data_IF_549221131842
#
_entry.id   IF_549221131842
#
_cell.length_a   1.000
_cell.length_b   1.000
_cell.length_c   1.000
_cell.angle_alpha   90.00
_cell.angle_beta   90.00
_cell.angle_gamma   90.00
#
_symmetry.space_group_name_H-M   'P 1'
#
loop_
_entity.id
_entity.type
_entity.pdbx_description
1 polymer ?
2 non-polymer ?
3 non-polymer ?
4 water ?
#
# COMPACT_ATOMS: atom_id res chain seq x y z
N UNK A 1 -10.07 21.55 -9.34
CA UNK A 1 -11.36 22.12 -9.79
C UNK A 1 -12.24 21.02 -10.41
N UNK A 2 -11.61 20.10 -11.12
CA UNK A 2 -12.32 18.99 -11.76
C UNK A 2 -12.34 17.78 -10.83
N UNK A 3 -11.50 17.84 -9.80
CA UNK A 3 -11.39 16.77 -8.82
C UNK A 3 -12.31 17.03 -7.63
N UNK A 4 -13.49 17.58 -7.90
CA UNK A 4 -14.46 17.89 -6.85
C UNK A 4 -15.84 17.50 -7.37
N UNK A 5 -16.44 16.48 -6.77
CA UNK A 5 -17.74 16.00 -7.17
C UNK A 5 -18.75 17.11 -7.42
N UNK A 6 -19.47 17.01 -8.54
CA UNK A 6 -20.45 18.02 -8.92
C UNK A 6 -21.55 18.35 -7.92
N UNK A 7 -22.19 17.33 -7.35
CA UNK A 7 -23.26 17.59 -6.39
C UNK A 7 -22.71 18.31 -5.16
N UNK A 8 -21.52 17.90 -4.72
CA UNK A 8 -20.88 18.53 -3.55
C UNK A 8 -20.50 19.97 -3.86
N UNK A 9 -19.90 20.17 -5.03
CA UNK A 9 -19.47 21.49 -5.46
C UNK A 9 -20.64 22.47 -5.46
N UNK A 10 -21.79 21.98 -5.93
CA UNK A 10 -23.00 22.81 -6.00
C UNK A 10 -23.53 23.15 -4.60
N UNK A 11 -23.66 22.16 -3.74
CA UNK A 11 -24.20 22.38 -2.40
C UNK A 11 -23.28 23.16 -1.48
N UNK A 12 -21.97 23.06 -1.69
CA UNK A 12 -20.99 23.75 -0.86
C UNK A 12 -20.45 25.03 -1.51
N UNK A 13 -21.04 25.40 -2.65
CA UNK A 13 -20.60 26.57 -3.40
C UNK A 13 -20.41 27.85 -2.57
N UNK A 14 -21.31 28.09 -1.63
CA UNK A 14 -21.24 29.29 -0.79
C UNK A 14 -19.91 29.44 -0.08
N UNK A 15 -19.30 28.33 0.31
CA UNK A 15 -18.03 28.38 1.03
C UNK A 15 -16.87 28.94 0.22
N UNK A 16 -16.82 28.61 -1.07
CA UNK A 16 -15.72 29.03 -1.92
C UNK A 16 -15.46 30.52 -2.05
N UNK A 17 -16.46 31.34 -1.75
CA UNK A 17 -16.29 32.78 -1.85
C UNK A 17 -16.08 33.45 -0.48
N UNK A 18 -16.13 32.67 0.60
CA UNK A 18 -15.95 33.24 1.93
C UNK A 18 -14.47 33.53 2.24
N UNK A 19 -14.21 34.63 2.98
CA UNK A 19 -12.85 35.02 3.34
C UNK A 19 -11.98 33.93 3.95
N UNK A 20 -12.54 33.10 4.82
CA UNK A 20 -11.74 32.06 5.47
C UNK A 20 -11.27 31.03 4.44
N UNK A 21 -12.10 30.75 3.44
CA UNK A 21 -11.73 29.77 2.42
C UNK A 21 -10.61 30.30 1.54
N UNK A 22 -10.71 31.57 1.16
CA UNK A 22 -9.69 32.20 0.33
C UNK A 22 -8.34 32.17 1.04
N UNK A 23 -8.34 32.48 2.34
CA UNK A 23 -7.11 32.48 3.12
C UNK A 23 -6.57 31.06 3.29
N UNK A 24 -7.48 30.09 3.42
CA UNK A 24 -7.09 28.70 3.56
C UNK A 24 -6.40 28.24 2.28
N UNK A 25 -6.99 28.58 1.14
CA UNK A 25 -6.41 28.20 -0.15
C UNK A 25 -5.04 28.83 -0.32
N UNK A 26 -4.91 30.09 0.09
CA UNK A 26 -3.64 30.80 -0.02
C UNK A 26 -2.57 30.12 0.84
N UNK A 27 -2.96 29.73 2.05
CA UNK A 27 -2.06 29.05 2.98
C UNK A 27 -1.59 27.71 2.43
N UNK A 28 -2.52 26.86 2.02
CA UNK A 28 -2.17 25.55 1.47
C UNK A 28 -1.29 25.66 0.23
N UNK A 29 -1.58 26.63 -0.63
CA UNK A 29 -0.79 26.83 -1.84
C UNK A 29 0.65 27.18 -1.45
N UNK A 30 0.79 28.04 -0.45
CA UNK A 30 2.10 28.44 0.05
C UNK A 30 2.85 27.22 0.60
N UNK A 31 2.15 26.40 1.37
CA UNK A 31 2.73 25.21 1.96
C UNK A 31 3.21 24.22 0.90
N UNK A 32 2.41 24.03 -0.15
CA UNK A 32 2.79 23.10 -1.21
C UNK A 32 4.00 23.57 -2.02
N UNK A 33 4.26 24.87 -2.04
CA UNK A 33 5.40 25.38 -2.79
C UNK A 33 6.67 25.31 -1.94
N UNK A 34 6.51 25.31 -0.62
CA UNK A 34 7.65 25.27 0.29
C UNK A 34 7.94 23.89 0.88
N UNK A 35 6.90 23.08 1.08
CA UNK A 35 7.07 21.76 1.65
C UNK A 35 6.31 20.70 0.89
N UNK A 36 6.35 19.47 1.41
CA UNK A 36 5.61 18.38 0.82
C UNK A 36 4.34 18.31 1.65
N UNK A 37 3.19 18.37 0.97
CA UNK A 37 1.90 18.36 1.65
C UNK A 37 1.06 17.17 1.21
N UNK A 38 0.44 16.51 2.19
CA UNK A 38 -0.40 15.36 1.91
C UNK A 38 -1.85 15.66 2.26
N UNK A 39 -2.80 15.09 1.49
CA UNK A 39 -2.51 14.22 0.34
C UNK A 39 -2.23 15.10 -0.89
N UNK A 40 -1.91 14.48 -2.04
CA UNK A 40 -1.64 15.30 -3.21
C UNK A 40 -2.86 16.19 -3.48
N UNK A 41 -2.64 17.33 -4.12
CA UNK A 41 -3.73 18.25 -4.42
C UNK A 41 -4.95 17.62 -5.08
N UNK A 42 -4.72 16.72 -6.03
CA UNK A 42 -5.83 16.09 -6.74
C UNK A 42 -6.62 15.05 -5.94
N UNK A 43 -6.17 14.76 -4.71
CA UNK A 43 -6.88 13.78 -3.88
C UNK A 43 -7.47 14.39 -2.61
N UNK A 44 -7.25 15.68 -2.41
CA UNK A 44 -7.75 16.38 -1.23
C UNK A 44 -9.27 16.25 -1.05
N UNK A 45 -10.00 16.18 -2.17
CA UNK A 45 -11.45 16.06 -2.12
C UNK A 45 -11.97 14.72 -2.65
N UNK A 46 -11.16 13.66 -2.51
CA UNK A 46 -11.56 12.33 -2.98
C UNK A 46 -12.92 11.93 -2.43
N UNK A 47 -13.20 12.38 -1.21
CA UNK A 47 -14.47 12.07 -0.55
C UNK A 47 -15.68 12.64 -1.28
N UNK A 48 -15.46 13.54 -2.22
CA UNK A 48 -16.57 14.13 -2.98
C UNK A 48 -16.75 13.42 -4.31
N UNK A 49 -15.83 12.50 -4.62
CA UNK A 49 -15.88 11.79 -5.89
C UNK A 49 -16.39 10.36 -5.83
N UNK A 50 -16.49 9.80 -4.63
CA UNK A 50 -16.93 8.43 -4.45
C UNK A 50 -18.44 8.23 -4.52
N UNK A 51 -19.20 9.27 -4.22
CA UNK A 51 -20.65 9.20 -4.27
C UNK A 51 -21.25 10.59 -4.20
N UNK A 52 -22.53 10.72 -4.55
CA UNK A 52 -23.21 12.01 -4.52
C UNK A 52 -23.52 12.39 -3.08
N UNK A 53 -23.63 13.68 -2.83
CA UNK A 53 -23.90 14.16 -1.48
C UNK A 53 -25.28 13.70 -0.99
N UNK A 54 -26.20 13.51 -1.93
CA UNK A 54 -27.56 13.06 -1.59
C UNK A 54 -27.58 11.58 -1.23
N UNK A 55 -26.52 10.86 -1.59
CA UNK A 55 -26.48 9.42 -1.31
C UNK A 55 -25.66 9.03 -0.07
N UNK A 56 -25.18 10.02 0.67
CA UNK A 56 -24.42 9.74 1.88
C UNK A 56 -25.36 9.10 2.90
N UNK A 57 -24.97 7.96 3.44
CA UNK A 57 -25.77 7.25 4.42
C UNK A 57 -25.13 7.26 5.79
N UNK A 58 -23.81 7.15 5.81
CA UNK A 58 -23.06 7.13 7.06
C UNK A 58 -21.89 8.11 6.98
N UNK A 59 -21.57 8.72 8.11
CA UNK A 59 -20.47 9.68 8.16
C UNK A 59 -19.51 9.29 9.29
N UNK A 60 -18.23 9.21 8.95
CA UNK A 60 -17.20 8.88 9.93
C UNK A 60 -16.22 10.05 9.91
N UNK A 61 -15.96 10.63 11.08
CA UNK A 61 -15.04 11.76 11.16
C UNK A 61 -13.64 11.36 11.59
N UNK A 62 -12.65 11.98 10.96
CA UNK A 62 -11.26 11.74 11.29
C UNK A 62 -10.69 13.08 11.73
N UNK A 63 -9.41 13.11 12.08
CA UNK A 63 -8.75 14.33 12.52
C UNK A 63 -8.09 14.97 11.29
N UNK A 64 -6.78 14.79 11.12
CA UNK A 64 -6.13 15.33 9.93
C UNK A 64 -5.59 14.12 9.15
N UNK A 65 -5.07 14.33 7.93
CA UNK A 65 -4.57 13.19 7.16
C UNK A 65 -3.32 12.51 7.70
N UNK A 66 -3.17 11.22 7.39
CA UNK A 66 -1.97 10.51 7.79
C UNK A 66 -0.85 11.33 7.17
N UNK A 67 0.25 11.50 7.90
CA UNK A 67 1.35 12.34 7.41
C UNK A 67 2.55 11.63 6.81
N UNK A 68 2.41 10.32 6.57
CA UNK A 68 3.53 9.58 5.99
C UNK A 68 3.43 9.44 4.49
N UNK A 69 4.57 9.25 3.81
CA UNK A 69 4.59 9.09 2.35
C UNK A 69 3.63 8.00 1.88
N UNK A 70 2.88 8.30 0.82
CA UNK A 70 1.93 7.36 0.23
C UNK A 70 0.77 6.87 1.11
N UNK A 71 0.51 7.51 2.24
CA UNK A 71 -0.58 7.05 3.08
C UNK A 71 -1.93 7.68 2.75
N UNK A 72 -2.06 8.96 3.06
CA UNK A 72 -3.31 9.68 2.83
C UNK A 72 -3.69 9.80 1.37
N UNK A 73 -4.99 9.69 1.09
CA UNK A 73 -5.49 9.83 -0.27
C UNK A 73 -6.90 10.43 -0.32
N UNK A 74 -7.21 11.25 0.70
CA UNK A 74 -8.51 11.92 0.74
C UNK A 74 -9.65 11.32 1.53
N UNK A 75 -9.46 10.14 2.09
CA UNK A 75 -10.50 9.48 2.88
C UNK A 75 -9.95 9.25 4.29
N UNK A 76 -10.72 9.62 5.30
CA UNK A 76 -10.24 9.43 6.67
C UNK A 76 -10.02 7.96 6.99
N UNK A 77 -8.96 7.70 7.76
CA UNK A 77 -8.59 6.36 8.20
C UNK A 77 -8.10 5.41 7.11
N UNK A 78 -8.27 5.80 5.85
CA UNK A 78 -7.85 4.95 4.73
C UNK A 78 -6.42 5.20 4.26
N UNK A 79 -5.76 4.15 3.76
CA UNK A 79 -4.41 4.30 3.23
C UNK A 79 -4.33 3.65 1.86
N UNK A 80 -3.53 4.25 0.97
CA UNK A 80 -3.36 3.75 -0.39
C UNK A 80 -2.70 2.38 -0.41
N UNK A 81 -3.14 1.52 -1.32
CA UNK A 81 -2.54 0.20 -1.46
C UNK A 81 -1.14 0.45 -1.97
N UNK A 82 -0.17 -0.39 -1.57
CA UNK A 82 -0.38 -1.52 -0.66
C UNK A 82 0.00 -1.19 0.78
N UNK A 83 0.03 0.10 1.11
CA UNK A 83 0.39 0.54 2.47
C UNK A 83 -0.44 -0.21 3.51
N UNK A 84 0.21 -0.67 4.59
CA UNK A 84 -0.50 -1.41 5.63
C UNK A 84 -1.37 -0.52 6.52
N UNK A 85 -2.50 -1.08 6.99
CA UNK A 85 -3.43 -0.33 7.85
C UNK A 85 -2.73 0.22 9.08
N UNK A 86 -2.87 1.53 9.33
CA UNK A 86 -2.24 2.14 10.51
C UNK A 86 -2.90 1.58 11.77
N UNK A 87 -2.30 1.80 12.95
CA UNK A 87 -2.86 1.29 14.20
C UNK A 87 -4.36 1.49 14.42
N UNK A 88 -4.88 2.67 14.10
CA UNK A 88 -6.31 2.94 14.27
C UNK A 88 -7.16 2.05 13.37
N UNK A 89 -6.75 1.90 12.11
CA UNK A 89 -7.49 1.06 11.18
C UNK A 89 -7.41 -0.40 11.59
N UNK A 90 -6.29 -0.81 12.17
CA UNK A 90 -6.13 -2.18 12.64
C UNK A 90 -7.26 -2.46 13.64
N UNK A 91 -7.54 -1.50 14.52
CA UNK A 91 -8.60 -1.69 15.51
C UNK A 91 -9.99 -1.60 14.90
N UNK A 92 -10.14 -0.78 13.86
CA UNK A 92 -11.42 -0.68 13.18
C UNK A 92 -11.73 -2.04 12.57
N UNK A 93 -10.74 -2.64 11.91
CA UNK A 93 -10.90 -3.97 11.31
C UNK A 93 -11.17 -5.02 12.38
N UNK A 94 -10.50 -4.87 13.52
CA UNK A 94 -10.67 -5.79 14.64
C UNK A 94 -12.14 -5.76 15.09
N UNK A 95 -12.70 -4.56 15.24
CA UNK A 95 -14.10 -4.44 15.65
C UNK A 95 -15.02 -5.04 14.60
N UNK A 96 -14.73 -4.76 13.32
CA UNK A 96 -15.53 -5.29 12.23
C UNK A 96 -15.52 -6.82 12.22
N UNK A 97 -14.37 -7.42 12.51
CA UNK A 97 -14.25 -8.87 12.53
C UNK A 97 -15.18 -9.54 13.53
N UNK A 98 -15.47 -8.86 14.63
CA UNK A 98 -16.37 -9.44 15.63
C UNK A 98 -17.79 -8.89 15.53
N UNK A 99 -17.93 -7.71 14.94
CA UNK A 99 -19.24 -7.08 14.81
C UNK A 99 -20.03 -7.51 13.58
N UNK A 100 -19.35 -7.63 12.45
CA UNK A 100 -20.03 -8.02 11.21
C UNK A 100 -19.80 -9.47 10.80
N UNK A 101 -20.88 -10.24 10.71
CA UNK A 101 -20.78 -11.63 10.32
C UNK A 101 -20.23 -11.76 8.92
N UNK A 102 -19.23 -12.62 8.76
CA UNK A 102 -18.63 -12.82 7.46
C UNK A 102 -17.59 -11.79 7.08
N UNK A 103 -17.35 -10.80 7.94
CA UNK A 103 -16.34 -9.80 7.60
C UNK A 103 -14.96 -10.43 7.67
N UNK A 104 -14.14 -10.15 6.67
CA UNK A 104 -12.78 -10.68 6.64
C UNK A 104 -11.80 -9.56 6.32
N UNK A 105 -10.68 -9.55 7.02
CA UNK A 105 -9.64 -8.53 6.81
C UNK A 105 -9.25 -8.60 5.32
N UNK A 106 -9.40 -7.49 4.59
CA UNK A 106 -9.07 -7.43 3.16
C UNK A 106 -7.59 -7.48 2.79
N UNK A 107 -6.71 -7.36 3.78
CA UNK A 107 -5.29 -7.41 3.50
C UNK A 107 -4.66 -6.09 3.11
N UNK A 108 -5.48 -5.05 3.02
CA UNK A 108 -5.01 -3.71 2.68
C UNK A 108 -5.87 -2.72 3.46
N UNK A 109 -5.51 -1.44 3.40
CA UNK A 109 -6.28 -0.44 4.13
C UNK A 109 -7.02 0.59 3.30
N UNK A 110 -7.37 0.23 2.06
CA UNK A 110 -8.09 1.14 1.18
C UNK A 110 -9.59 1.03 1.42
N UNK A 111 -10.18 2.09 1.95
CA UNK A 111 -11.61 2.10 2.28
C UNK A 111 -12.52 2.65 1.17
N UNK A 112 -12.00 2.75 -0.04
CA UNK A 112 -12.81 3.27 -1.16
C UNK A 112 -14.12 2.49 -1.32
N UNK A 113 -14.08 1.20 -1.00
CA UNK A 113 -15.27 0.37 -1.12
C UNK A 113 -16.43 0.84 -0.26
N UNK A 114 -16.12 1.44 0.88
CA UNK A 114 -17.16 1.97 1.77
C UNK A 114 -17.69 3.29 1.23
N UNK A 115 -16.77 4.16 0.81
CA UNK A 115 -17.13 5.47 0.28
C UNK A 115 -18.08 5.37 -0.91
N UNK A 116 -17.85 4.39 -1.77
CA UNK A 116 -18.70 4.20 -2.95
C UNK A 116 -20.11 3.80 -2.57
N UNK A 117 -20.27 3.25 -1.37
CA UNK A 117 -21.59 2.85 -0.90
C UNK A 117 -22.30 3.94 -0.12
N UNK A 118 -21.67 5.10 0.00
CA UNK A 118 -22.29 6.19 0.72
C UNK A 118 -21.75 6.46 2.11
N UNK A 119 -20.56 5.95 2.41
CA UNK A 119 -19.95 6.20 3.71
C UNK A 119 -18.97 7.36 3.51
N UNK A 120 -19.33 8.53 4.04
CA UNK A 120 -18.46 9.71 3.93
C UNK A 120 -17.34 9.59 4.94
N UNK A 121 -16.11 9.50 4.44
CA UNK A 121 -14.92 9.36 5.29
C UNK A 121 -14.23 10.73 5.33
N UNK A 122 -14.76 11.60 6.18
CA UNK A 122 -14.30 12.97 6.30
C UNK A 122 -13.33 13.35 7.40
N UNK A 123 -12.14 13.80 7.02
CA UNK A 123 -11.16 14.27 8.00
C UNK A 123 -11.63 15.69 8.31
N UNK A 124 -11.41 16.15 9.54
CA UNK A 124 -11.81 17.49 9.92
C UNK A 124 -10.85 18.49 9.27
N UNK A 125 -9.60 18.08 9.15
CA UNK A 125 -8.56 18.89 8.52
C UNK A 125 -8.13 18.09 7.29
N UNK A 126 -8.17 18.72 6.12
CA UNK A 126 -7.88 17.99 4.88
C UNK A 126 -6.47 17.89 4.33
N UNK A 127 -5.52 18.65 4.88
CA UNK A 127 -4.14 18.57 4.43
C UNK A 127 -3.23 18.53 5.64
N UNK A 128 -1.98 18.16 5.43
CA UNK A 128 -1.00 18.10 6.50
C UNK A 128 0.39 18.17 5.89
N UNK A 129 1.31 18.83 6.59
CA UNK A 129 2.68 18.93 6.12
C UNK A 129 3.32 17.58 6.43
N UNK A 130 4.11 17.06 5.50
CA UNK A 130 4.75 15.76 5.68
C UNK A 130 5.42 15.60 7.03
N UNK A 131 5.14 14.47 7.69
CA UNK A 131 5.73 14.12 8.97
C UNK A 131 5.35 14.99 10.16
N UNK A 132 4.42 15.92 9.98
CA UNK A 132 4.02 16.82 11.06
C UNK A 132 2.53 16.83 11.35
N UNK A 133 2.09 15.93 12.24
CA UNK A 133 0.67 15.86 12.59
C UNK A 133 0.15 17.20 13.09
N UNK A 134 -1.06 17.55 12.66
CA UNK A 134 -1.72 18.78 13.06
C UNK A 134 -1.06 20.07 12.57
N UNK A 135 -0.11 19.94 11.64
CA UNK A 135 0.59 21.10 11.12
C UNK A 135 -0.33 22.08 10.38
N UNK A 136 -1.47 21.59 9.91
CA UNK A 136 -2.41 22.46 9.19
C UNK A 136 -3.72 22.70 9.93
N UNK A 137 -3.74 22.43 11.24
CA UNK A 137 -4.95 22.67 12.01
C UNK A 137 -5.09 24.17 12.25
N UNK A 138 -6.32 24.60 12.55
CA UNK A 138 -6.64 25.99 12.80
C UNK A 138 -6.19 26.93 11.69
N UNK A 139 -6.45 26.54 10.45
CA UNK A 139 -6.09 27.34 9.29
C UNK A 139 -7.30 27.59 8.41
N UNK A 140 -8.43 26.99 8.76
CA UNK A 140 -9.64 27.16 7.96
C UNK A 140 -10.35 25.87 7.57
N UNK A 141 -9.61 24.75 7.53
CA UNK A 141 -10.23 23.47 7.14
C UNK A 141 -11.40 23.08 8.05
N UNK A 142 -11.24 23.26 9.35
CA UNK A 142 -12.28 22.88 10.29
C UNK A 142 -13.61 23.56 9.97
N UNK A 143 -13.55 24.81 9.53
CA UNK A 143 -14.74 25.55 9.18
C UNK A 143 -15.38 24.95 7.93
N UNK A 144 -14.54 24.60 6.96
CA UNK A 144 -15.05 24.00 5.74
C UNK A 144 -15.70 22.66 5.99
N UNK A 145 -15.08 21.83 6.82
CA UNK A 145 -15.68 20.53 7.09
C UNK A 145 -16.90 20.68 8.00
N UNK A 146 -16.95 21.74 8.81
CA UNK A 146 -18.12 21.99 9.64
C UNK A 146 -19.28 22.27 8.67
N UNK A 147 -18.97 23.00 7.60
CA UNK A 147 -19.96 23.35 6.59
C UNK A 147 -20.53 22.08 5.96
N UNK A 148 -19.67 21.09 5.73
CA UNK A 148 -20.13 19.84 5.15
C UNK A 148 -21.11 19.14 6.09
N UNK A 149 -20.72 19.04 7.36
CA UNK A 149 -21.56 18.40 8.36
C UNK A 149 -22.88 19.15 8.53
N UNK A 150 -22.82 20.47 8.56
CA UNK A 150 -24.01 21.29 8.71
C UNK A 150 -24.98 21.12 7.54
N UNK A 151 -24.44 21.07 6.32
CA UNK A 151 -25.28 20.89 5.15
C UNK A 151 -26.05 19.58 5.28
N UNK A 152 -25.36 18.52 5.65
CA UNK A 152 -25.99 17.21 5.82
C UNK A 152 -27.05 17.24 6.92
N UNK A 153 -26.71 17.86 8.04
CA UNK A 153 -27.62 17.95 9.17
C UNK A 153 -28.94 18.64 8.79
N UNK A 154 -28.83 19.78 8.12
CA UNK A 154 -30.00 20.57 7.72
C UNK A 154 -30.77 20.04 6.52
N UNK A 155 -30.06 19.63 5.48
CA UNK A 155 -30.68 19.16 4.25
C UNK A 155 -31.01 17.69 4.13
N UNK A 156 -30.39 16.84 4.94
CA UNK A 156 -30.65 15.41 4.88
C UNK A 156 -31.40 14.96 6.11
N UNK A 157 -31.78 13.69 6.14
CA UNK A 157 -32.49 13.12 7.27
C UNK A 157 -32.17 11.63 7.39
N UNK A 158 -31.97 11.15 8.62
CA UNK A 158 -31.67 9.76 8.83
C UNK A 158 -30.25 9.32 8.54
N UNK A 159 -29.31 10.27 8.53
CA UNK A 159 -27.92 9.94 8.27
C UNK A 159 -27.31 9.48 9.60
N UNK A 160 -26.46 8.46 9.54
CA UNK A 160 -25.82 7.93 10.74
C UNK A 160 -24.42 8.51 10.88
N UNK A 161 -24.16 9.17 11.99
CA UNK A 161 -22.82 9.74 12.23
C UNK A 161 -22.11 8.92 13.31
N UNK A 162 -20.94 8.40 12.97
CA UNK A 162 -20.13 7.61 13.91
C UNK A 162 -19.01 8.53 14.37
N UNK A 163 -19.11 9.00 15.60
CA UNK A 163 -18.14 9.94 16.15
C UNK A 163 -17.19 9.24 17.12
N UNK A 164 -15.93 9.10 16.71
CA UNK A 164 -14.93 8.43 17.54
C UNK A 164 -13.90 9.40 18.09
N UNK A 165 -13.80 9.47 19.41
CA UNK A 165 -12.85 10.38 20.04
C UNK A 165 -13.50 11.69 20.43
N UNK A 166 -12.96 12.34 21.46
CA UNK A 166 -13.48 13.61 21.96
C UNK A 166 -13.56 14.70 20.89
N UNK A 167 -12.54 14.76 20.05
CA UNK A 167 -12.52 15.76 19.00
C UNK A 167 -13.74 15.61 18.08
N UNK A 168 -14.03 14.39 17.67
CA UNK A 168 -15.18 14.16 16.79
C UNK A 168 -16.50 14.42 17.54
N UNK A 169 -16.53 14.11 18.82
CA UNK A 169 -17.73 14.33 19.62
C UNK A 169 -18.06 15.83 19.60
N UNK A 170 -17.04 16.65 19.82
CA UNK A 170 -17.23 18.09 19.83
C UNK A 170 -17.66 18.59 18.45
N UNK A 171 -16.98 18.14 17.41
CA UNK A 171 -17.32 18.58 16.06
C UNK A 171 -18.76 18.18 15.72
N UNK A 172 -19.18 17.03 16.23
CA UNK A 172 -20.53 16.56 15.95
C UNK A 172 -21.64 17.22 16.77
N UNK A 173 -21.27 18.18 17.61
CA UNK A 173 -22.26 18.87 18.42
C UNK A 173 -23.27 19.62 17.56
N UNK A 174 -22.84 20.06 16.37
CA UNK A 174 -23.73 20.80 15.48
C UNK A 174 -24.84 19.94 14.89
N UNK A 175 -24.64 18.62 14.85
CA UNK A 175 -25.62 17.71 14.27
C UNK A 175 -26.98 17.72 14.97
N UNK A 176 -28.04 17.86 14.17
CA UNK A 176 -29.41 17.87 14.69
C UNK A 176 -29.82 16.46 15.08
N UNK A 177 -29.80 16.18 16.38
CA UNK A 177 -30.15 14.86 16.90
C UNK A 177 -31.60 14.48 16.62
N UNK A 178 -32.41 15.46 16.23
CA UNK A 178 -33.81 15.21 15.94
C UNK A 178 -33.99 14.68 14.52
N UNK A 179 -33.03 14.98 13.64
CA UNK A 179 -33.11 14.55 12.25
C UNK A 179 -32.16 13.41 11.88
N UNK A 180 -31.13 13.20 12.70
CA UNK A 180 -30.14 12.18 12.40
C UNK A 180 -29.79 11.27 13.58
N UNK A 181 -29.01 10.24 13.29
CA UNK A 181 -28.59 9.28 14.31
C UNK A 181 -27.12 9.50 14.64
N UNK A 182 -26.81 9.62 15.92
CA UNK A 182 -25.43 9.84 16.33
C UNK A 182 -24.96 8.75 17.30
N UNK A 183 -23.87 8.07 16.93
CA UNK A 183 -23.28 7.04 17.77
C UNK A 183 -21.88 7.52 18.14
N UNK A 184 -21.56 7.46 19.44
CA UNK A 184 -20.27 7.90 19.93
C UNK A 184 -19.49 6.80 20.64
N UNK A 185 -18.16 6.89 20.57
CA UNK A 185 -17.27 5.95 21.22
C UNK A 185 -15.90 6.60 21.29
N UNK A 186 -15.00 6.02 22.06
CA UNK A 186 -13.66 6.57 22.17
C UNK A 186 -12.95 6.29 20.85
N UNK A 187 -11.78 6.91 20.66
CA UNK A 187 -11.03 6.75 19.42
C UNK A 187 -10.43 5.34 19.25
N UNK A 188 -10.37 4.85 18.00
CA UNK A 188 -9.83 3.51 17.71
C UNK A 188 -8.31 3.39 17.89
N UNK A 189 -7.65 4.50 18.18
CA UNK A 189 -6.21 4.46 18.41
C UNK A 189 -5.90 3.47 19.54
N UNK A 190 -4.78 2.74 19.43
CA UNK A 190 -4.41 1.79 20.47
C UNK A 190 -4.37 2.46 21.85
N UNK A 191 -4.09 3.76 21.86
CA UNK A 191 -4.02 4.52 23.11
C UNK A 191 -5.35 4.61 23.84
N UNK A 192 -6.46 4.42 23.14
CA UNK A 192 -7.78 4.51 23.77
C UNK A 192 -8.78 3.43 23.39
N UNK A 193 -8.55 2.74 22.28
CA UNK A 193 -9.48 1.72 21.80
C UNK A 193 -10.01 0.72 22.82
N UNK A 194 -9.18 0.32 23.77
CA UNK A 194 -9.59 -0.66 24.77
C UNK A 194 -10.50 -0.10 25.86
N UNK A 195 -10.73 1.20 25.82
CA UNK A 195 -11.60 1.84 26.81
C UNK A 195 -12.99 2.08 26.24
N UNK A 196 -13.38 1.30 25.25
CA UNK A 196 -14.72 1.48 24.68
C UNK A 196 -14.91 1.29 23.20
N UNK A 197 -13.89 1.56 22.38
CA UNK A 197 -14.09 1.39 20.95
C UNK A 197 -14.31 -0.07 20.59
N UNK A 198 -13.40 -0.92 21.05
CA UNK A 198 -13.53 -2.34 20.80
C UNK A 198 -14.77 -2.78 21.57
N UNK A 199 -15.75 -3.27 20.84
CA UNK A 199 -16.99 -3.69 21.45
C UNK A 199 -18.12 -2.70 21.24
N UNK A 200 -17.82 -1.55 20.62
CA UNK A 200 -18.85 -0.54 20.39
C UNK A 200 -19.90 -0.97 19.36
N UNK A 201 -19.54 -1.93 18.51
CA UNK A 201 -20.43 -2.45 17.48
C UNK A 201 -21.16 -1.37 16.68
N UNK A 202 -20.45 -0.30 16.32
CA UNK A 202 -21.06 0.78 15.57
C UNK A 202 -21.47 0.40 14.16
N UNK A 203 -20.77 -0.56 13.58
CA UNK A 203 -21.04 -0.97 12.20
C UNK A 203 -22.36 -1.70 12.03
N UNK A 204 -22.68 -2.61 12.96
CA UNK A 204 -23.94 -3.33 12.89
C UNK A 204 -25.07 -2.38 13.33
N UNK A 205 -24.80 -1.55 14.32
CA UNK A 205 -25.80 -0.60 14.81
C UNK A 205 -26.14 0.40 13.70
N UNK A 206 -25.11 0.81 12.95
CA UNK A 206 -25.31 1.75 11.85
C UNK A 206 -26.26 1.14 10.81
N UNK A 207 -26.02 -0.11 10.45
CA UNK A 207 -26.86 -0.78 9.47
C UNK A 207 -28.27 -0.98 10.02
N UNK A 208 -28.38 -1.16 11.33
CA UNK A 208 -29.69 -1.33 11.92
C UNK A 208 -30.47 -0.03 11.76
N UNK A 209 -29.79 1.09 11.97
CA UNK A 209 -30.41 2.40 11.84
C UNK A 209 -30.81 2.69 10.39
N UNK A 210 -29.98 2.28 9.45
CA UNK A 210 -30.28 2.49 8.04
C UNK A 210 -31.55 1.72 7.64
N UNK A 211 -31.61 0.45 8.03
CA UNK A 211 -32.78 -0.37 7.70
C UNK A 211 -34.04 0.29 8.24
N UNK A 212 -33.93 0.82 9.45
CA UNK A 212 -35.06 1.48 10.11
C UNK A 212 -35.56 2.64 9.26
N UNK A 213 -34.62 3.38 8.66
CA UNK A 213 -34.97 4.52 7.84
C UNK A 213 -35.33 4.11 6.42
N UNK A 214 -35.58 2.82 6.23
CA UNK A 214 -35.94 2.33 4.91
C UNK A 214 -34.82 2.50 3.90
N UNK A 215 -33.58 2.31 4.34
CA UNK A 215 -32.42 2.44 3.47
C UNK A 215 -31.59 1.16 3.47
N UNK A 216 -30.98 0.85 2.32
CA UNK A 216 -30.15 -0.35 2.22
C UNK A 216 -28.91 -0.19 3.09
N UNK A 217 -28.56 -1.24 3.85
CA UNK A 217 -27.39 -1.21 4.73
C UNK A 217 -26.08 -1.20 3.96
N UNK A 218 -25.00 -0.87 4.67
CA UNK A 218 -23.67 -0.84 4.09
C UNK A 218 -23.06 -2.23 4.14
N UNK A 219 -22.43 -2.67 3.05
CA UNK A 219 -21.77 -3.95 3.05
C UNK A 219 -20.34 -3.64 3.45
N UNK A 220 -20.07 -3.66 4.75
CA UNK A 220 -18.74 -3.34 5.26
C UNK A 220 -17.65 -4.29 4.76
N UNK A 221 -18.07 -5.44 4.24
CA UNK A 221 -17.12 -6.43 3.74
C UNK A 221 -16.58 -6.10 2.34
N UNK A 222 -17.33 -5.29 1.59
CA UNK A 222 -16.95 -4.94 0.24
C UNK A 222 -15.78 -3.96 0.11
N UNK A 223 -14.57 -4.43 0.43
CA UNK A 223 -13.38 -3.58 0.35
C UNK A 223 -12.40 -4.11 -0.69
N UNK B 1 10.24 -21.91 9.14
CA UNK B 1 10.98 -21.28 10.26
C UNK B 1 12.48 -21.54 10.12
N UNK B 2 12.83 -22.73 9.65
CA UNK B 2 14.23 -23.11 9.46
C UNK B 2 14.66 -22.79 8.03
N UNK B 3 13.66 -22.52 7.18
CA UNK B 3 13.91 -22.19 5.78
C UNK B 3 14.01 -20.68 5.57
N UNK B 4 14.60 -20.00 6.55
CA UNK B 4 14.77 -18.55 6.48
C UNK B 4 16.17 -18.22 6.97
N UNK B 5 17.01 -17.73 6.06
CA UNK B 5 18.39 -17.38 6.40
C UNK B 5 18.53 -16.61 7.70
N UNK B 6 19.47 -17.03 8.53
CA UNK B 6 19.69 -16.40 9.83
C UNK B 6 19.95 -14.90 9.86
N UNK B 7 20.83 -14.41 8.99
CA UNK B 7 21.12 -12.97 8.98
C UNK B 7 19.87 -12.18 8.59
N UNK B 8 19.11 -12.71 7.62
CA UNK B 8 17.89 -12.04 7.18
C UNK B 8 16.83 -12.05 8.28
N UNK B 9 16.68 -13.21 8.92
CA UNK B 9 15.71 -13.39 9.99
C UNK B 9 15.97 -12.37 11.11
N UNK B 10 17.25 -12.17 11.43
CA UNK B 10 17.64 -11.23 12.47
C UNK B 10 17.34 -9.78 12.10
N UNK B 11 17.74 -9.38 10.91
CA UNK B 11 17.54 -8.01 10.46
C UNK B 11 16.08 -7.64 10.17
N UNK B 12 15.29 -8.63 9.78
CA UNK B 12 13.88 -8.39 9.47
C UNK B 12 12.94 -8.81 10.59
N UNK B 13 13.52 -9.18 11.73
CA UNK B 13 12.75 -9.62 12.90
C UNK B 13 11.56 -8.73 13.28
N UNK B 14 11.74 -7.41 13.21
CA UNK B 14 10.68 -6.48 13.57
C UNK B 14 9.38 -6.72 12.80
N UNK B 15 9.49 -7.15 11.55
CA UNK B 15 8.30 -7.37 10.74
C UNK B 15 7.40 -8.50 11.24
N UNK B 16 8.01 -9.57 11.74
CA UNK B 16 7.24 -10.74 12.17
C UNK B 16 6.20 -10.52 13.26
N UNK B 17 6.33 -9.44 14.02
CA UNK B 17 5.35 -9.17 15.08
C UNK B 17 4.34 -8.09 14.69
N UNK B 18 4.48 -7.51 13.50
CA UNK B 18 3.55 -6.47 13.06
C UNK B 18 2.22 -7.05 12.60
N UNK B 19 1.11 -6.33 12.88
CA UNK B 19 -0.23 -6.77 12.49
C UNK B 19 -0.42 -7.18 11.02
N UNK B 20 0.20 -6.46 10.10
CA UNK B 20 0.03 -6.79 8.69
C UNK B 20 0.67 -8.15 8.37
N UNK B 21 1.77 -8.47 9.04
CA UNK B 21 2.45 -9.74 8.78
C UNK B 21 1.62 -10.90 9.32
N UNK B 22 1.05 -10.73 10.50
CA UNK B 22 0.21 -11.75 11.12
C UNK B 22 -0.97 -12.08 10.21
N UNK B 23 -1.60 -11.03 9.68
CA UNK B 23 -2.74 -11.18 8.79
C UNK B 23 -2.34 -11.84 7.48
N UNK B 24 -1.14 -11.48 7.00
CA UNK B 24 -0.62 -12.04 5.76
C UNK B 24 -0.41 -13.55 5.95
N UNK B 25 0.19 -13.93 7.08
CA UNK B 25 0.45 -15.33 7.36
C UNK B 25 -0.86 -16.10 7.46
N UNK B 26 -1.86 -15.49 8.08
CA UNK B 26 -3.16 -16.11 8.25
C UNK B 26 -3.81 -16.34 6.88
N UNK B 27 -3.69 -15.34 6.01
CA UNK B 27 -4.24 -15.41 4.66
C UNK B 27 -3.60 -16.52 3.85
N UNK B 28 -2.27 -16.51 3.78
CA UNK B 28 -1.55 -17.52 3.01
C UNK B 28 -1.82 -18.94 3.53
N UNK B 29 -1.91 -19.09 4.85
CA UNK B 29 -2.18 -20.41 5.44
C UNK B 29 -3.57 -20.88 4.97
N UNK B 30 -4.53 -19.97 4.97
CA UNK B 30 -5.89 -20.27 4.52
C UNK B 30 -5.87 -20.70 3.06
N UNK B 31 -5.14 -19.96 2.23
CA UNK B 31 -5.03 -20.25 0.81
C UNK B 31 -4.42 -21.62 0.55
N UNK B 32 -3.38 -21.96 1.30
CA UNK B 32 -2.72 -23.26 1.13
C UNK B 32 -3.60 -24.44 1.53
N UNK B 33 -4.56 -24.20 2.41
CA UNK B 33 -5.44 -25.30 2.83
C UNK B 33 -6.61 -25.46 1.85
N UNK B 34 -6.93 -24.40 1.13
CA UNK B 34 -8.04 -24.43 0.17
C UNK B 34 -7.61 -24.61 -1.28
N UNK B 35 -6.44 -24.07 -1.63
CA UNK B 35 -5.96 -24.17 -3.01
C UNK B 35 -4.50 -24.59 -3.07
N UNK B 36 -3.97 -24.62 -4.29
CA UNK B 36 -2.57 -24.94 -4.49
C UNK B 36 -1.90 -23.58 -4.60
N UNK B 37 -0.89 -23.36 -3.77
CA UNK B 37 -0.18 -22.10 -3.75
C UNK B 37 1.30 -22.27 -4.08
N UNK B 38 1.81 -21.39 -4.91
CA UNK B 38 3.21 -21.42 -5.31
C UNK B 38 3.95 -20.20 -4.80
N UNK B 39 5.24 -20.36 -4.45
CA UNK B 39 5.95 -21.65 -4.50
C UNK B 39 5.63 -22.44 -3.24
N UNK B 40 6.17 -23.67 -3.12
CA UNK B 40 5.88 -24.45 -1.91
C UNK B 40 6.31 -23.63 -0.69
N UNK B 41 5.69 -23.89 0.45
CA UNK B 41 6.00 -23.15 1.67
C UNK B 41 7.49 -23.10 1.99
N UNK B 42 8.19 -24.22 1.84
CA UNK B 42 9.61 -24.26 2.17
C UNK B 42 10.52 -23.51 1.20
N UNK B 43 9.98 -22.98 0.11
CA UNK B 43 10.80 -22.24 -0.85
C UNK B 43 10.43 -20.76 -0.96
N UNK B 44 9.41 -20.34 -0.21
CA UNK B 44 8.94 -18.95 -0.22
C UNK B 44 10.06 -17.95 0.11
N UNK B 45 11.00 -18.35 0.95
CA UNK B 45 12.10 -17.47 1.32
C UNK B 45 13.47 -17.97 0.83
N UNK B 46 13.48 -18.67 -0.30
CA UNK B 46 14.74 -19.18 -0.85
C UNK B 46 15.77 -18.08 -1.01
N UNK B 47 15.29 -16.88 -1.31
CA UNK B 47 16.16 -15.72 -1.50
C UNK B 47 16.95 -15.34 -0.24
N UNK B 48 16.55 -15.89 0.91
CA UNK B 48 17.24 -15.58 2.16
C UNK B 48 18.26 -16.68 2.48
N UNK B 49 18.26 -17.75 1.69
CA UNK B 49 19.15 -18.88 1.92
C UNK B 49 20.37 -18.96 1.01
N UNK B 50 20.36 -18.20 -0.08
CA UNK B 50 21.46 -18.22 -1.03
C UNK B 50 22.69 -17.43 -0.62
N UNK B 51 22.50 -16.41 0.21
CA UNK B 51 23.62 -15.58 0.69
C UNK B 51 23.18 -14.75 1.88
N UNK B 52 24.14 -14.19 2.61
CA UNK B 52 23.83 -13.36 3.77
C UNK B 52 23.33 -12.00 3.30
N UNK B 53 22.54 -11.34 4.14
CA UNK B 53 22.00 -10.05 3.79
C UNK B 53 23.10 -9.00 3.63
N UNK B 54 24.20 -9.18 4.36
CA UNK B 54 25.33 -8.26 4.28
C UNK B 54 26.12 -8.42 2.99
N UNK B 55 25.92 -9.55 2.32
CA UNK B 55 26.66 -9.81 1.08
C UNK B 55 25.89 -9.53 -0.20
N UNK B 56 24.69 -8.97 -0.08
CA UNK B 56 23.91 -8.63 -1.25
C UNK B 56 24.62 -7.51 -2.00
N UNK B 57 24.85 -7.70 -3.29
CA UNK B 57 25.53 -6.72 -4.12
C UNK B 57 24.59 -6.09 -5.14
N UNK B 58 23.70 -6.92 -5.69
CA UNK B 58 22.75 -6.46 -6.68
C UNK B 58 21.35 -6.94 -6.32
N UNK B 59 20.36 -6.11 -6.64
CA UNK B 59 18.97 -6.44 -6.36
C UNK B 59 18.13 -6.31 -7.61
N UNK B 60 17.38 -7.37 -7.92
CA UNK B 60 16.51 -7.37 -9.08
C UNK B 60 15.09 -7.63 -8.56
N UNK B 61 14.17 -6.74 -8.90
CA UNK B 61 12.79 -6.89 -8.44
C UNK B 61 11.88 -7.55 -9.46
N UNK B 62 11.01 -8.42 -8.96
CA UNK B 62 10.03 -9.08 -9.81
C UNK B 62 8.67 -8.70 -9.28
N UNK B 63 7.60 -9.20 -9.90
CA UNK B 63 6.24 -8.91 -9.48
C UNK B 63 5.79 -10.02 -8.52
N UNK B 64 5.02 -10.99 -8.99
CA UNK B 64 4.63 -12.09 -8.12
C UNK B 64 5.23 -13.36 -8.72
N UNK B 65 5.16 -14.50 -8.02
CA UNK B 65 5.74 -15.74 -8.58
C UNK B 65 5.07 -16.30 -9.82
N UNK B 66 5.84 -17.01 -10.63
CA UNK B 66 5.29 -17.67 -11.81
C UNK B 66 4.19 -18.55 -11.22
N UNK B 67 3.05 -18.64 -11.89
CA UNK B 67 1.92 -19.38 -11.36
C UNK B 67 1.69 -20.78 -11.94
N UNK B 68 2.66 -21.28 -12.70
CA UNK B 68 2.50 -22.60 -13.28
C UNK B 68 3.17 -23.69 -12.47
N UNK B 69 2.70 -24.93 -12.59
CA UNK B 69 3.27 -26.06 -11.86
C UNK B 69 4.79 -26.16 -12.06
N UNK B 70 5.50 -26.38 -10.96
CA UNK B 70 6.95 -26.54 -10.97
C UNK B 70 7.79 -25.36 -11.46
N UNK B 71 7.20 -24.17 -11.57
CA UNK B 71 7.99 -23.03 -12.03
C UNK B 71 8.68 -22.25 -10.93
N UNK B 72 7.90 -21.55 -10.12
CA UNK B 72 8.43 -20.74 -9.03
C UNK B 72 9.13 -21.56 -7.95
N UNK B 73 10.23 -21.00 -7.42
CA UNK B 73 10.96 -21.65 -6.35
C UNK B 73 11.63 -20.64 -5.40
N UNK B 74 11.02 -19.45 -5.30
CA UNK B 74 11.53 -18.44 -4.38
C UNK B 74 12.45 -17.35 -4.90
N UNK B 75 12.83 -17.42 -6.18
CA UNK B 75 13.71 -16.41 -6.76
C UNK B 75 12.98 -15.79 -7.95
N UNK B 76 12.96 -14.46 -8.02
CA UNK B 76 12.27 -13.80 -9.12
C UNK B 76 12.89 -14.16 -10.47
N UNK B 77 12.03 -14.32 -11.47
CA UNK B 77 12.42 -14.64 -12.84
C UNK B 77 13.01 -16.03 -13.05
N UNK B 78 13.33 -16.73 -11.97
CA UNK B 78 13.93 -18.06 -12.06
C UNK B 78 12.91 -19.20 -12.10
N UNK B 79 13.24 -20.29 -12.79
CA UNK B 79 12.36 -21.45 -12.84
C UNK B 79 13.15 -22.71 -12.53
N UNK B 80 12.51 -23.65 -11.83
CA UNK B 80 13.15 -24.91 -11.46
C UNK B 80 13.52 -25.75 -12.68
N UNK B 81 14.68 -26.41 -12.62
CA UNK B 81 15.08 -27.28 -13.71
C UNK B 81 14.09 -28.44 -13.70
N UNK B 82 13.76 -28.99 -14.89
CA UNK B 82 14.30 -28.55 -16.18
C UNK B 82 13.34 -27.61 -16.91
N UNK B 83 12.42 -26.99 -16.17
CA UNK B 83 11.44 -26.07 -16.76
C UNK B 83 12.14 -25.05 -17.66
N UNK B 84 11.58 -24.79 -18.85
CA UNK B 84 12.18 -23.82 -19.76
C UNK B 84 11.97 -22.36 -19.34
N UNK B 85 12.96 -21.51 -19.64
CA UNK B 85 12.89 -20.08 -19.28
C UNK B 85 11.62 -19.44 -19.84
N UNK B 86 10.85 -18.77 -18.98
CA UNK B 86 9.63 -18.09 -19.44
C UNK B 86 10.02 -16.95 -20.37
N UNK B 87 9.06 -16.37 -21.11
CA UNK B 87 9.33 -15.27 -22.04
C UNK B 87 10.23 -14.14 -21.51
N UNK B 88 9.98 -13.70 -20.27
CA UNK B 88 10.79 -12.63 -19.69
C UNK B 88 12.26 -13.05 -19.53
N UNK B 89 12.47 -14.27 -19.04
CA UNK B 89 13.83 -14.76 -18.85
C UNK B 89 14.53 -14.95 -20.19
N UNK B 90 13.77 -15.33 -21.21
CA UNK B 90 14.33 -15.51 -22.54
C UNK B 90 14.97 -14.18 -22.97
N UNK B 91 14.29 -13.07 -22.67
CA UNK B 91 14.83 -11.77 -23.04
C UNK B 91 15.98 -11.33 -22.14
N UNK B 92 15.95 -11.75 -20.88
CA UNK B 92 17.03 -11.44 -19.96
C UNK B 92 18.30 -12.12 -20.50
N UNK B 93 18.16 -13.39 -20.89
CA UNK B 93 19.28 -14.15 -21.46
C UNK B 93 19.75 -13.51 -22.76
N UNK B 94 18.79 -13.04 -23.55
CA UNK B 94 19.10 -12.40 -24.83
C UNK B 94 19.98 -11.18 -24.58
N UNK B 95 19.62 -10.36 -23.60
CA UNK B 95 20.41 -9.18 -23.29
C UNK B 95 21.79 -9.58 -22.77
N UNK B 96 21.84 -10.60 -21.92
CA UNK B 96 23.11 -11.07 -21.39
C UNK B 96 24.04 -11.55 -22.52
N UNK B 97 23.47 -12.24 -23.51
CA UNK B 97 24.25 -12.74 -24.63
C UNK B 97 24.99 -11.64 -25.39
N UNK B 98 24.42 -10.45 -25.45
CA UNK B 98 25.07 -9.35 -26.16
C UNK B 98 25.80 -8.40 -25.21
N UNK B 99 25.38 -8.38 -23.95
CA UNK B 99 25.99 -7.48 -22.97
C UNK B 99 27.23 -8.04 -22.28
N UNK B 100 27.21 -9.33 -21.95
CA UNK B 100 28.34 -9.94 -21.26
C UNK B 100 29.20 -10.82 -22.17
N UNK B 101 30.47 -10.47 -22.31
CA UNK B 101 31.38 -11.25 -23.14
C UNK B 101 31.54 -12.66 -22.59
N UNK B 102 31.39 -13.64 -23.47
CA UNK B 102 31.53 -15.02 -23.05
C UNK B 102 30.27 -15.61 -22.43
N UNK B 103 29.21 -14.82 -22.28
CA UNK B 103 28.00 -15.36 -21.69
C UNK B 103 27.36 -16.34 -22.66
N UNK B 104 26.95 -17.50 -22.15
CA UNK B 104 26.30 -18.50 -22.98
C UNK B 104 25.02 -18.98 -22.30
N UNK B 105 23.97 -19.15 -23.09
CA UNK B 105 22.68 -19.62 -22.58
C UNK B 105 22.94 -20.97 -21.89
N UNK B 106 22.63 -21.07 -20.58
CA UNK B 106 22.84 -22.29 -19.81
C UNK B 106 21.93 -23.48 -20.13
N UNK B 107 20.89 -23.25 -20.92
CA UNK B 107 20.00 -24.34 -21.28
C UNK B 107 18.87 -24.60 -20.29
N UNK B 108 18.86 -23.84 -19.20
CA UNK B 108 17.82 -23.96 -18.18
C UNK B 108 17.58 -22.57 -17.62
N UNK B 109 16.57 -22.42 -16.77
CA UNK B 109 16.26 -21.12 -16.22
C UNK B 109 16.45 -20.96 -14.72
N UNK B 110 17.34 -21.76 -14.13
CA UNK B 110 17.61 -21.70 -12.69
C UNK B 110 18.67 -20.64 -12.42
N UNK B 111 18.27 -19.56 -11.74
CA UNK B 111 19.19 -18.46 -11.45
C UNK B 111 19.88 -18.55 -10.09
N UNK B 112 19.86 -19.73 -9.46
CA UNK B 112 20.50 -19.89 -8.16
C UNK B 112 21.97 -19.45 -8.19
N UNK B 113 22.63 -19.65 -9.33
CA UNK B 113 24.03 -19.28 -9.48
C UNK B 113 24.28 -17.80 -9.23
N UNK B 114 23.31 -16.96 -9.57
CA UNK B 114 23.43 -15.52 -9.36
C UNK B 114 23.19 -15.19 -7.89
N UNK B 115 22.14 -15.77 -7.32
CA UNK B 115 21.80 -15.54 -5.92
C UNK B 115 22.94 -15.87 -4.97
N UNK B 116 23.67 -16.94 -5.26
CA UNK B 116 24.78 -17.36 -4.42
C UNK B 116 25.92 -16.34 -4.44
N UNK B 117 25.96 -15.54 -5.50
CA UNK B 117 27.00 -14.51 -5.63
C UNK B 117 26.58 -13.17 -5.04
N UNK B 118 25.37 -13.11 -4.48
CA UNK B 118 24.93 -11.86 -3.90
C UNK B 118 23.90 -11.10 -4.70
N UNK B 119 23.26 -11.75 -5.66
CA UNK B 119 22.21 -11.10 -6.44
C UNK B 119 20.88 -11.47 -5.81
N UNK B 120 20.24 -10.51 -5.15
CA UNK B 120 18.95 -10.75 -4.51
C UNK B 120 17.86 -10.73 -5.58
N UNK B 121 17.21 -11.87 -5.76
CA UNK B 121 16.14 -12.01 -6.77
C UNK B 121 14.81 -11.98 -6.02
N UNK B 122 14.37 -10.76 -5.71
CA UNK B 122 13.16 -10.53 -4.93
C UNK B 122 11.86 -10.19 -5.64
N UNK B 123 10.86 -11.05 -5.49
CA UNK B 123 9.55 -10.78 -6.05
C UNK B 123 8.91 -9.84 -5.03
N UNK B 124 8.07 -8.92 -5.49
CA UNK B 124 7.40 -7.98 -4.59
C UNK B 124 6.34 -8.73 -3.81
N UNK B 125 5.72 -9.72 -4.46
CA UNK B 125 4.70 -10.55 -3.85
C UNK B 125 5.29 -11.96 -3.85
N UNK B 126 5.33 -12.61 -2.69
CA UNK B 126 5.99 -13.91 -2.59
C UNK B 126 5.21 -15.21 -2.82
N UNK B 127 3.90 -15.14 -2.91
CA UNK B 127 3.10 -16.32 -3.17
C UNK B 127 2.05 -15.99 -4.23
N UNK B 128 1.45 -17.03 -4.79
CA UNK B 128 0.42 -16.86 -5.81
C UNK B 128 -0.42 -18.13 -5.86
N UNK B 129 -1.71 -17.97 -6.10
CA UNK B 129 -2.61 -19.11 -6.21
C UNK B 129 -2.34 -19.68 -7.61
N UNK B 130 -2.28 -21.00 -7.71
CA UNK B 130 -2.01 -21.66 -8.98
C UNK B 130 -2.85 -21.13 -10.14
N UNK B 131 -2.19 -20.83 -11.25
CA UNK B 131 -2.84 -20.35 -12.47
C UNK B 131 -3.50 -18.98 -12.39
N UNK B 132 -3.33 -18.26 -11.28
CA UNK B 132 -3.96 -16.96 -11.14
C UNK B 132 -2.99 -15.83 -10.79
N UNK B 133 -2.43 -15.19 -11.82
CA UNK B 133 -1.49 -14.10 -11.61
C UNK B 133 -2.09 -13.00 -10.73
N UNK B 134 -1.29 -12.47 -9.81
CA UNK B 134 -1.70 -11.39 -8.92
C UNK B 134 -2.79 -11.77 -7.92
N UNK B 135 -3.08 -13.05 -7.79
CA UNK B 135 -4.12 -13.50 -6.87
C UNK B 135 -3.79 -13.19 -5.41
N UNK B 136 -2.52 -13.00 -5.09
CA UNK B 136 -2.12 -12.69 -3.72
C UNK B 136 -1.58 -11.27 -3.54
N UNK B 137 -1.85 -10.38 -4.50
CA UNK B 137 -1.37 -9.02 -4.35
C UNK B 137 -2.26 -8.29 -3.35
N UNK B 138 -1.74 -7.19 -2.81
CA UNK B 138 -2.45 -6.37 -1.82
C UNK B 138 -2.96 -7.17 -0.63
N UNK B 139 -2.12 -8.05 -0.10
CA UNK B 139 -2.47 -8.88 1.05
C UNK B 139 -1.44 -8.71 2.17
N UNK B 140 -0.39 -7.96 1.90
CA UNK B 140 0.64 -7.75 2.91
C UNK B 140 2.08 -8.01 2.43
N UNK B 141 2.24 -8.83 1.40
CA UNK B 141 3.59 -9.12 0.89
C UNK B 141 4.36 -7.89 0.47
N UNK B 142 3.69 -6.97 -0.23
CA UNK B 142 4.36 -5.76 -0.70
C UNK B 142 5.01 -4.98 0.43
N UNK B 143 4.35 -4.95 1.59
CA UNK B 143 4.88 -4.25 2.75
C UNK B 143 6.12 -4.98 3.25
N UNK B 144 6.06 -6.30 3.28
CA UNK B 144 7.21 -7.08 3.75
C UNK B 144 8.40 -6.91 2.83
N UNK B 145 8.18 -6.93 1.51
CA UNK B 145 9.30 -6.77 0.61
C UNK B 145 9.79 -5.32 0.60
N UNK B 146 8.90 -4.38 0.92
CA UNK B 146 9.32 -2.97 1.01
C UNK B 146 10.30 -2.89 2.18
N UNK B 147 10.01 -3.64 3.23
CA UNK B 147 10.86 -3.68 4.43
C UNK B 147 12.24 -4.18 4.06
N UNK B 148 12.30 -5.18 3.18
CA UNK B 148 13.59 -5.72 2.76
C UNK B 148 14.40 -4.66 2.03
N UNK B 149 13.75 -3.99 1.07
CA UNK B 149 14.40 -2.94 0.30
C UNK B 149 14.85 -1.78 1.19
N UNK B 150 13.98 -1.39 2.13
CA UNK B 150 14.29 -0.31 3.05
C UNK B 150 15.49 -0.64 3.93
N UNK B 151 15.55 -1.87 4.44
CA UNK B 151 16.67 -2.27 5.28
C UNK B 151 17.97 -2.11 4.50
N UNK B 152 17.98 -2.59 3.26
CA UNK B 152 19.18 -2.49 2.43
C UNK B 152 19.54 -1.03 2.16
N UNK B 153 18.54 -0.23 1.84
CA UNK B 153 18.77 1.18 1.55
C UNK B 153 19.42 1.91 2.73
N UNK B 154 18.87 1.71 3.91
CA UNK B 154 19.37 2.37 5.12
C UNK B 154 20.66 1.80 5.70
N UNK B 155 20.74 0.48 5.79
CA UNK B 155 21.89 -0.20 6.37
C UNK B 155 23.06 -0.55 5.48
N UNK B 156 22.85 -0.58 4.17
CA UNK B 156 23.93 -0.90 3.25
C UNK B 156 24.32 0.32 2.44
N UNK B 157 25.37 0.17 1.62
CA UNK B 157 25.83 1.25 0.77
C UNK B 157 26.47 0.69 -0.49
N UNK B 158 26.19 1.33 -1.62
CA UNK B 158 26.74 0.87 -2.89
C UNK B 158 26.08 -0.34 -3.51
N UNK B 159 24.85 -0.63 -3.13
CA UNK B 159 24.13 -1.76 -3.70
C UNK B 159 23.53 -1.31 -5.02
N UNK B 160 23.55 -2.18 -6.02
CA UNK B 160 23.00 -1.84 -7.33
C UNK B 160 21.60 -2.42 -7.46
N UNK B 161 20.63 -1.56 -7.74
CA UNK B 161 19.25 -2.01 -7.91
C UNK B 161 18.86 -1.91 -9.38
N UNK B 162 18.45 -3.02 -9.97
CA UNK B 162 18.04 -3.07 -11.36
C UNK B 162 16.51 -3.14 -11.34
N UNK B 163 15.87 -2.02 -11.68
CA UNK B 163 14.42 -1.92 -11.66
C UNK B 163 13.85 -2.00 -13.06
N UNK B 164 13.15 -3.10 -13.35
CA UNK B 164 12.57 -3.31 -14.67
C UNK B 164 11.04 -3.23 -14.63
N UNK B 165 10.48 -2.30 -15.40
CA UNK B 165 9.04 -2.13 -15.43
C UNK B 165 8.57 -1.05 -14.47
N UNK B 166 7.44 -0.42 -14.78
CA UNK B 166 6.87 0.66 -13.97
C UNK B 166 6.63 0.26 -12.52
N UNK B 167 6.15 -0.96 -12.32
CA UNK B 167 5.88 -1.44 -10.98
C UNK B 167 7.15 -1.41 -10.14
N UNK B 168 8.26 -1.92 -10.68
CA UNK B 168 9.53 -1.93 -9.95
C UNK B 168 10.06 -0.51 -9.74
N UNK B 169 9.84 0.35 -10.72
CA UNK B 169 10.29 1.74 -10.61
C UNK B 169 9.62 2.39 -9.41
N UNK B 170 8.33 2.18 -9.27
CA UNK B 170 7.58 2.74 -8.16
C UNK B 170 8.05 2.15 -6.82
N UNK B 171 8.19 0.82 -6.78
CA UNK B 171 8.63 0.18 -5.55
C UNK B 171 10.02 0.68 -5.15
N UNK B 172 10.85 0.97 -6.14
CA UNK B 172 12.21 1.43 -5.87
C UNK B 172 12.32 2.90 -5.50
N UNK B 173 11.19 3.59 -5.42
CA UNK B 173 11.20 5.00 -5.06
C UNK B 173 11.76 5.21 -3.64
N UNK B 174 11.60 4.22 -2.77
CA UNK B 174 12.09 4.33 -1.40
C UNK B 174 13.61 4.31 -1.30
N UNK B 175 14.28 3.74 -2.32
CA UNK B 175 15.74 3.63 -2.31
C UNK B 175 16.47 4.98 -2.25
N UNK B 176 17.42 5.08 -1.33
CA UNK B 176 18.21 6.29 -1.16
C UNK B 176 19.24 6.39 -2.28
N UNK B 177 18.95 7.24 -3.26
CA UNK B 177 19.83 7.44 -4.41
C UNK B 177 21.20 7.98 -4.03
N UNK B 178 21.31 8.50 -2.82
CA UNK B 178 22.58 9.05 -2.35
C UNK B 178 23.51 7.95 -1.84
N UNK B 179 22.93 6.82 -1.43
CA UNK B 179 23.72 5.72 -0.89
C UNK B 179 23.84 4.52 -1.83
N UNK B 180 22.96 4.43 -2.81
CA UNK B 180 22.97 3.30 -3.73
C UNK B 180 22.87 3.68 -5.21
N UNK B 181 23.04 2.67 -6.06
CA UNK B 181 22.97 2.86 -7.51
C UNK B 181 21.67 2.28 -8.04
N UNK B 182 20.93 3.07 -8.81
CA UNK B 182 19.67 2.60 -9.36
C UNK B 182 19.66 2.68 -10.89
N UNK B 183 19.41 1.55 -11.54
CA UNK B 183 19.33 1.48 -12.99
C UNK B 183 17.90 1.07 -13.34
N UNK B 184 17.28 1.79 -14.25
CA UNK B 184 15.90 1.50 -14.65
C UNK B 184 15.77 1.22 -16.14
N UNK B 185 14.78 0.39 -16.49
CA UNK B 185 14.50 0.04 -17.87
C UNK B 185 13.09 -0.53 -17.90
N UNK B 186 12.53 -0.70 -19.09
CA UNK B 186 11.20 -1.26 -19.19
C UNK B 186 11.31 -2.75 -18.86
N UNK B 187 10.17 -3.40 -18.70
CA UNK B 187 10.13 -4.82 -18.33
C UNK B 187 10.62 -5.73 -19.47
N UNK B 188 11.30 -6.84 -19.12
CA UNK B 188 11.82 -7.79 -20.12
C UNK B 188 10.73 -8.62 -20.83
N UNK B 189 9.49 -8.46 -20.40
CA UNK B 189 8.40 -9.18 -21.05
C UNK B 189 8.38 -8.83 -22.55
N UNK B 190 8.06 -9.82 -23.40
CA UNK B 190 8.02 -9.58 -24.84
C UNK B 190 7.12 -8.38 -25.18
N UNK B 191 6.13 -8.15 -24.33
CA UNK B 191 5.20 -7.05 -24.53
C UNK B 191 5.86 -5.67 -24.45
N UNK B 192 7.01 -5.58 -23.79
CA UNK B 192 7.67 -4.29 -23.65
C UNK B 192 9.19 -4.28 -23.87
N UNK B 193 9.81 -5.45 -23.80
CA UNK B 193 11.26 -5.56 -23.95
C UNK B 193 11.90 -4.80 -25.10
N UNK B 194 11.23 -4.73 -26.24
CA UNK B 194 11.77 -4.05 -27.41
C UNK B 194 11.73 -2.53 -27.33
N UNK B 195 11.11 -2.01 -26.29
CA UNK B 195 11.01 -0.57 -26.10
C UNK B 195 12.06 -0.06 -25.11
N UNK B 196 13.16 -0.79 -24.96
CA UNK B 196 14.19 -0.34 -24.05
C UNK B 196 14.95 -1.38 -23.24
N UNK B 197 14.34 -2.51 -22.91
CA UNK B 197 15.06 -3.49 -22.12
C UNK B 197 16.22 -4.08 -22.91
N UNK B 198 15.93 -4.55 -24.12
CA UNK B 198 16.97 -5.10 -24.96
C UNK B 198 17.86 -3.92 -25.32
N UNK B 199 19.13 -4.00 -24.91
CA UNK B 199 20.06 -2.93 -25.17
C UNK B 199 20.35 -2.10 -23.92
N UNK B 200 19.65 -2.38 -22.82
CA UNK B 200 19.85 -1.61 -21.60
C UNK B 200 21.21 -1.87 -20.95
N UNK B 201 21.82 -3.01 -21.27
CA UNK B 201 23.13 -3.38 -20.74
C UNK B 201 23.28 -3.19 -19.23
N UNK B 202 22.24 -3.55 -18.48
CA UNK B 202 22.27 -3.40 -17.03
C UNK B 202 23.28 -4.31 -16.34
N UNK B 203 23.55 -5.46 -16.94
CA UNK B 203 24.46 -6.42 -16.35
C UNK B 203 25.92 -5.97 -16.33
N UNK B 204 26.38 -5.39 -17.43
CA UNK B 204 27.75 -4.89 -17.49
C UNK B 204 27.84 -3.60 -16.68
N UNK B 205 26.79 -2.77 -16.75
CA UNK B 205 26.78 -1.52 -15.99
C UNK B 205 26.79 -1.82 -14.50
N UNK B 206 26.07 -2.85 -14.10
CA UNK B 206 26.01 -3.25 -12.69
C UNK B 206 27.40 -3.62 -12.21
N UNK B 207 28.11 -4.42 -13.00
CA UNK B 207 29.46 -4.83 -12.62
C UNK B 207 30.40 -3.65 -12.61
N UNK B 208 30.16 -2.68 -13.48
CA UNK B 208 30.99 -1.49 -13.50
C UNK B 208 30.82 -0.74 -12.19
N UNK B 209 29.58 -0.66 -11.72
CA UNK B 209 29.28 0.03 -10.48
C UNK B 209 29.89 -0.69 -9.27
N UNK B 210 29.86 -2.01 -9.30
CA UNK B 210 30.43 -2.80 -8.21
C UNK B 210 31.94 -2.57 -8.11
N UNK B 211 32.63 -2.64 -9.25
CA UNK B 211 34.07 -2.42 -9.26
C UNK B 211 34.39 -1.06 -8.67
N UNK B 212 33.59 -0.08 -9.03
CA UNK B 212 33.77 1.29 -8.55
C UNK B 212 33.71 1.33 -7.03
N UNK B 213 32.81 0.56 -6.46
CA UNK B 213 32.63 0.51 -5.02
C UNK B 213 33.62 -0.43 -4.35
N UNK B 214 34.65 -0.82 -5.10
CA UNK B 214 35.66 -1.72 -4.57
C UNK B 214 35.09 -3.09 -4.23
N UNK B 215 34.17 -3.57 -5.05
CA UNK B 215 33.55 -4.87 -4.83
C UNK B 215 33.73 -5.78 -6.05
N UNK B 216 33.87 -7.07 -5.81
CA UNK B 216 34.03 -8.03 -6.91
C UNK B 216 32.75 -8.10 -7.73
N UNK B 217 32.88 -8.07 -9.06
CA UNK B 217 31.71 -8.13 -9.95
C UNK B 217 31.02 -9.48 -9.94
N UNK B 218 29.81 -9.51 -10.49
CA UNK B 218 29.03 -10.73 -10.56
C UNK B 218 29.42 -11.51 -11.83
N UNK B 219 29.60 -12.81 -11.70
CA UNK B 219 29.91 -13.61 -12.89
C UNK B 219 28.54 -14.09 -13.38
N UNK B 220 27.92 -13.31 -14.25
CA UNK B 220 26.60 -13.64 -14.77
C UNK B 220 26.57 -14.95 -15.54
N UNK B 221 27.74 -15.44 -15.93
CA UNK B 221 27.83 -16.69 -16.69
C UNK B 221 27.72 -17.93 -15.80
N UNK B 222 28.02 -17.78 -14.51
CA UNK B 222 27.99 -18.89 -13.58
C UNK B 222 26.60 -19.40 -13.19
N UNK B 223 25.89 -20.03 -14.13
CA UNK B 223 24.56 -20.56 -13.86
C UNK B 223 24.52 -22.08 -13.97
#
# INVERSE_FOLDING_TARGET
MEFFGETWRRELAAEFEKPYFKQLMSFVADERSRHTVYPPADQVYSWTEMCDIQDVKVVILGQDPYHGPNQAHGLCFSVQKPVPPPPSLVNIYKELCTDIDGFKHPGHGDLSGWAKQGVLLLNAVLTVRAHQANSHKDRGWETFTDAVIKWLSVNREGVVFLLWGSYAHKKGATIDRKRHHVLQAVHPSPLSAHRGFLGCKHFSKANGLLKLSGTEPINWRAL
MEFFGETWRRELAAEFEKPYFKQLMSFVADERSRHTVYPPADQVYSWTEMCDIQDVKVVILGQDPYHGPNQAHGLCFSVQKPVPPPPSLVNIYKELCTDIDGFKHPGHGDLSGWAKQGVLLLNAVLTVRAHQANSHKDRGWETFTDAVIKWLSVNREGVVFLLWGSYAHKKGATIDRKRHHVLQAVHPSPLSAHRGFLGCKHFSKANGLLKLSGTEPINWRAL
#
